data_IF_263878578983
#
_entry.id   IF_263878578983
#
_cell.length_a   1.000
_cell.length_b   1.000
_cell.length_c   1.000
_cell.angle_alpha   90.00
_cell.angle_beta   90.00
_cell.angle_gamma   90.00
#
_symmetry.space_group_name_H-M   'P 1'
#
loop_
_entity.id
_entity.type
_entity.pdbx_description
1 polymer ?
#
# COMPACT_ATOMS: atom_id res chain seq x y z
N UNK A 1 20.03 46.57 1.90
CA UNK A 1 21.20 45.87 0.72
C UNK A 1 21.17 44.46 0.33
N UNK A 2 20.51 43.57 0.02
CA UNK A 2 20.31 42.60 -0.51
C UNK A 2 19.70 42.33 -2.04
N UNK A 3 18.65 43.54 -2.40
CA UNK A 3 18.38 43.12 -3.56
C UNK A 3 18.90 44.33 -4.69
N UNK A 4 20.21 44.99 -4.03
CA UNK A 4 21.51 45.98 -4.88
C UNK A 4 22.11 44.59 -5.45
N UNK A 5 22.92 43.65 -4.50
CA UNK A 5 23.41 42.62 -5.24
C UNK A 5 23.28 41.31 -6.11
N UNK A 6 21.79 40.80 -6.20
CA UNK A 6 21.29 40.32 -6.97
C UNK A 6 20.34 40.96 -7.84
N UNK A 7 19.55 41.34 -9.07
CA UNK A 7 18.06 41.77 -9.16
C UNK A 7 18.15 40.19 -10.41
N UNK A 8 16.76 39.65 -8.92
CA UNK A 8 16.51 38.26 -8.76
C UNK A 8 16.00 37.79 -7.12
N UNK A 9 16.69 38.15 -6.68
CA UNK A 9 16.74 37.54 -5.64
C UNK A 9 15.88 38.17 -4.54
N UNK A 10 14.45 38.64 -5.17
CA UNK A 10 13.55 39.08 -4.57
C UNK A 10 12.60 37.95 -3.64
N UNK A 11 13.05 37.60 -2.40
CA UNK A 11 12.14 36.88 -1.49
C UNK A 11 10.41 36.36 -2.25
N UNK A 12 9.75 37.12 -3.00
CA UNK A 12 8.69 36.90 -3.45
C UNK A 12 8.79 35.54 -4.34
N UNK A 13 9.50 35.58 -5.08
CA UNK A 13 9.75 34.22 -5.99
C UNK A 13 9.58 32.57 -5.45
N UNK A 14 10.89 32.49 -4.78
CA UNK A 14 11.02 31.39 -3.92
C UNK A 14 9.45 31.35 -2.84
N UNK A 15 9.26 32.66 -2.58
CA UNK A 15 8.29 32.32 -1.60
C UNK A 15 6.50 31.52 -2.28
N UNK A 16 6.66 32.31 -3.53
CA UNK A 16 5.33 31.17 -4.47
C UNK A 16 5.67 30.59 -4.60
N UNK A 17 6.86 30.06 -5.01
CA UNK A 17 7.03 28.41 -5.95
C UNK A 17 6.81 27.71 -4.55
N UNK A 18 7.37 28.35 -3.46
CA UNK A 18 7.27 27.11 -2.02
C UNK A 18 5.56 26.89 -1.85
N UNK A 19 4.95 28.23 -1.86
CA UNK A 19 3.43 28.06 -1.60
C UNK A 19 2.73 27.23 -2.79
N UNK A 20 3.42 27.13 -3.90
CA UNK A 20 2.71 26.42 -4.86
C UNK A 20 2.99 24.76 -5.00
N UNK A 21 4.36 24.32 -4.18
CA UNK A 21 4.42 23.19 -4.16
C UNK A 21 3.56 22.95 -2.94
N UNK A 22 3.55 23.41 -1.58
CA UNK A 22 2.52 22.70 -0.65
C UNK A 22 1.49 22.88 -0.95
N UNK A 23 0.80 24.12 -1.45
CA UNK A 23 -0.73 23.48 -2.71
C UNK A 23 -1.13 22.08 -3.08
N UNK A 24 -0.04 21.53 -3.81
CA UNK A 24 0.22 20.76 -4.74
C UNK A 24 0.37 19.37 -3.91
N UNK A 25 1.51 19.52 -2.86
CA UNK A 25 1.73 18.78 -2.53
C UNK A 25 0.89 17.65 -1.41
N UNK A 26 -0.24 18.75 -0.67
CA UNK A 26 -1.09 18.47 -0.08
C UNK A 26 -2.03 17.65 -0.52
N UNK A 27 -2.23 18.16 -1.85
CA UNK A 27 -3.73 18.14 -2.91
C UNK A 27 -3.08 16.49 -3.52
N UNK A 28 -1.79 16.10 -3.69
CA UNK A 28 -1.33 15.01 -3.69
C UNK A 28 -1.42 13.95 -3.24
N UNK A 29 -1.13 13.82 -1.94
CA UNK A 29 -0.98 13.62 -0.40
C UNK A 29 -2.23 12.77 -0.16
N UNK A 30 -3.35 14.06 -0.32
CA UNK A 30 -4.60 13.43 -0.02
C UNK A 30 -5.35 12.56 -1.15
N UNK A 31 -5.27 12.82 -1.86
CA UNK A 31 -5.80 11.98 -3.24
C UNK A 31 -5.01 10.64 -3.03
N UNK A 32 -3.20 10.36 -2.88
CA UNK A 32 -2.96 9.26 -3.18
C UNK A 32 -3.04 8.18 -1.68
N UNK A 33 -3.29 9.23 -0.77
CA UNK A 33 -4.61 8.11 0.38
C UNK A 33 -5.59 7.93 0.14
N UNK A 34 -6.49 8.04 -0.36
CA UNK A 34 -7.71 7.52 -1.11
C UNK A 34 -7.58 6.68 -1.75
N UNK A 35 -6.48 6.58 -3.12
CA UNK A 35 -5.67 5.86 -4.27
C UNK A 35 -5.49 4.49 -3.43
N UNK A 36 -4.42 4.47 -2.26
CA UNK A 36 -3.90 4.10 -1.94
C UNK A 36 -5.10 2.67 -0.96
N UNK A 37 -5.88 3.42 -0.05
CA UNK A 37 -7.08 2.29 0.75
C UNK A 37 -8.17 1.86 -0.50
N UNK A 38 -8.10 2.44 -1.61
CA UNK A 38 -8.85 1.48 -2.80
C UNK A 38 -7.92 0.35 -3.46
N UNK A 39 -6.66 0.67 -3.37
CA UNK A 39 -5.84 -0.36 -3.80
C UNK A 39 -5.42 -1.38 -3.10
N UNK A 40 -5.63 -1.24 -1.72
CA UNK A 40 -5.28 -2.28 -0.72
C UNK A 40 -6.70 -3.11 -0.41
N UNK A 41 -7.93 -2.50 -0.92
CA UNK A 41 -8.99 -3.35 -0.77
C UNK A 41 -9.20 -4.44 -2.10
N UNK A 42 -9.25 -3.85 -3.04
CA UNK A 42 -8.81 -4.30 -4.41
C UNK A 42 -7.73 -5.50 -4.18
N UNK A 43 -6.75 -5.73 -3.67
CA UNK A 43 -5.52 -6.47 -3.28
C UNK A 43 -6.21 -7.41 -2.71
N UNK A 44 -7.02 -7.07 -1.49
CA UNK A 44 -7.61 -8.28 -0.35
C UNK A 44 -8.35 -9.08 -1.14
N UNK A 45 -9.37 -8.56 -2.19
CA UNK A 45 -10.33 -9.41 -2.42
C UNK A 45 -9.72 -10.33 -3.98
N UNK A 46 -8.84 -9.51 -4.30
CA UNK A 46 -7.78 -10.28 -4.89
C UNK A 46 -7.50 -11.60 -4.50
N UNK A 47 -6.65 -11.29 -3.35
CA UNK A 47 -5.68 -12.44 -2.99
C UNK A 47 -7.19 -12.98 -2.35
N UNK A 48 -8.21 -12.94 -2.11
CA UNK A 48 -9.60 -14.26 -1.44
C UNK A 48 -9.60 -14.76 -3.00
N UNK A 49 -9.92 -14.31 -4.22
CA UNK A 49 -10.20 -14.58 -5.01
C UNK A 49 -8.88 -16.03 -5.56
N UNK A 50 -7.66 -15.48 -5.67
CA UNK A 50 -6.53 -16.49 -5.66
C UNK A 50 -6.73 -17.79 -4.62
N UNK A 51 -6.90 -17.63 -3.49
CA UNK A 51 -7.06 -18.67 -2.45
C UNK A 51 -8.25 -19.26 -2.68
N UNK A 52 -9.55 -19.09 -3.09
CA UNK A 52 -10.32 -20.14 -3.47
C UNK A 52 -10.19 -20.92 -4.86
N UNK A 53 -9.59 -19.82 -6.29
CA UNK A 53 -9.09 -20.57 -6.94
C UNK A 53 -7.80 -22.05 -7.03
N UNK A 54 -7.57 -21.21 -6.11
CA UNK A 54 -5.85 -22.49 -5.54
C UNK A 54 -6.53 -23.46 -4.80
N UNK A 55 -7.58 -23.77 -4.01
CA UNK A 55 -8.18 -24.21 -3.48
C UNK A 55 -8.98 -25.32 -4.28
N UNK A 56 -9.88 -24.70 -5.52
CA UNK A 56 -10.07 -25.76 -6.51
C UNK A 56 -9.40 -26.39 -7.27
N UNK A 57 -8.06 -25.92 -7.81
CA UNK A 57 -7.19 -26.35 -8.43
C UNK A 57 -6.38 -27.75 -7.59
N UNK A 58 -6.45 -27.45 -6.25
CA UNK A 58 -6.12 -28.44 -5.63
C UNK A 58 -7.04 -29.82 -5.48
N UNK A 59 -8.83 -29.44 -5.49
CA UNK A 59 -9.43 -30.44 -5.43
C UNK A 59 -10.29 -30.71 -6.42
N UNK A 60 -9.20 -30.46 -7.53
CA UNK A 60 -10.26 -30.63 -9.35
C UNK A 60 -10.67 -31.89 -9.52
N UNK A 61 -10.07 -33.12 -8.79
CA UNK A 61 -10.68 -34.37 -8.90
C UNK A 61 -11.45 -35.10 -8.58
N UNK A 62 -11.88 -34.12 -6.89
CA UNK A 62 -13.17 -34.45 -6.13
C UNK A 62 -14.14 -33.82 -6.79
N UNK A 63 -14.19 -32.70 -7.69
CA UNK A 63 -15.01 -31.58 -8.31
C UNK A 63 -15.41 -32.79 -9.58
N UNK A 64 -14.62 -33.04 -10.21
CA UNK A 64 -15.28 -33.79 -11.18
C UNK A 64 -15.86 -35.71 -11.09
N UNK A 65 -15.21 -35.45 -9.64
CA UNK A 65 -15.65 -37.41 -9.30
C UNK A 65 -17.42 -36.96 -9.01
N UNK A 66 -17.40 -35.85 -8.54
CA UNK A 66 -19.08 -36.06 -7.61
C UNK A 66 -19.85 -34.75 -8.51
N UNK A 67 -19.67 -34.39 -9.85
CA UNK A 67 -19.81 -33.68 -11.01
C UNK A 67 -20.30 -32.25 -10.58
N UNK A 68 -19.30 -31.90 -9.32
CA UNK A 68 -19.71 -30.43 -8.61
C UNK A 68 -19.55 -29.25 -9.97
N UNK A 69 -18.96 -29.24 -10.87
CA UNK A 69 -18.37 -28.50 -11.43
C UNK A 69 -19.15 -26.83 -11.97
N UNK A 70 -20.26 -27.53 -11.82
CA UNK A 70 -21.25 -26.02 -12.26
C UNK A 70 -21.47 -24.84 -11.00
N UNK A 71 -21.67 -25.65 -9.66
CA UNK A 71 -21.98 -25.29 -8.03
C UNK A 71 -20.27 -24.47 -8.34
N UNK A 72 -19.41 -25.09 -8.22
CA UNK A 72 -18.00 -24.75 -7.99
C UNK A 72 -17.73 -23.28 -8.98
N UNK A 73 -18.26 -23.55 -10.18
CA UNK A 73 -18.28 -22.56 -11.09
C UNK A 73 -19.08 -20.96 -10.86
N UNK A 74 -20.20 -21.40 -10.28
CA UNK A 74 -20.92 -19.87 -10.08
C UNK A 74 -20.33 -19.10 -8.32
N UNK A 75 -19.61 -20.41 -7.27
CA UNK A 75 -19.22 -20.11 -6.62
C UNK A 75 -17.59 -19.26 -6.43
N UNK A 76 -16.79 -19.84 -7.44
CA UNK A 76 -16.05 -18.83 -8.30
C UNK A 76 -16.24 -17.87 -9.00
N UNK A 77 -17.18 -17.77 -9.76
CA UNK A 77 -18.28 -16.35 -10.08
C UNK A 77 -17.74 -15.61 -9.36
N UNK A 78 -18.87 -15.44 -7.98
CA UNK A 78 -19.07 -14.75 -6.91
C UNK A 78 -17.98 -14.23 -6.22
N UNK A 79 -16.78 -14.89 -6.58
CA UNK A 79 -15.71 -14.15 -5.91
C UNK A 79 -14.61 -13.26 -6.93
N UNK A 80 -15.23 -13.47 -8.34
CA UNK A 80 -14.34 -12.80 -9.48
C UNK A 80 -15.28 -11.50 -9.57
N UNK A 81 -16.54 -11.30 -9.53
CA UNK A 81 -17.50 -10.37 -9.81
C UNK A 81 -16.85 -9.27 -9.11
N UNK A 82 -16.52 -8.84 -7.46
CA UNK A 82 -16.29 -7.87 -6.46
C UNK A 82 -14.74 -7.98 -6.65
N UNK A 83 -13.72 -8.71 -7.34
CA UNK A 83 -12.40 -7.65 -7.92
C UNK A 83 -12.97 -7.45 -8.85
N UNK A 84 -13.82 -7.22 -9.99
CA UNK A 84 -13.98 -6.37 -11.09
C UNK A 84 -14.57 -5.57 -10.19
N UNK A 85 -15.62 -5.31 -9.73
CA UNK A 85 -16.02 -4.00 -9.48
C UNK A 85 -15.03 -3.12 -8.11
N UNK A 86 -14.08 -3.37 -7.80
CA UNK A 86 -13.21 -2.74 -7.13
C UNK A 86 -12.25 -2.22 -8.32
N UNK A 87 -11.92 -3.14 -8.72
CA UNK A 87 -10.78 -2.85 -10.25
C UNK A 87 -11.45 -1.60 -10.37
N UNK A 88 -12.34 -1.38 -11.37
CA UNK A 88 -13.21 -0.60 -11.99
C UNK A 88 -13.07 0.59 -10.89
N UNK A 89 -13.79 0.66 -9.89
CA UNK A 89 -13.55 1.96 -8.83
C UNK A 89 -12.32 2.38 -8.21
N UNK A 90 -11.00 1.31 -8.43
CA UNK A 90 -9.41 1.30 -8.37
C UNK A 90 -9.46 2.73 -9.51
N UNK A 91 -9.67 2.02 -10.84
CA UNK A 91 -9.12 2.84 -11.90
C UNK A 91 -9.98 3.94 -11.78
N UNK A 92 -11.54 4.32 -11.79
CA UNK A 92 -11.80 5.32 -11.60
C UNK A 92 -11.31 6.25 -10.70
N UNK A 93 -10.67 6.28 -9.29
CA UNK A 93 -9.70 7.24 -8.35
C UNK A 93 -8.47 7.15 -8.97
N UNK A 94 -7.84 6.23 -9.53
CA UNK A 94 -6.73 6.65 -10.28
C UNK A 94 -6.31 7.34 -11.41
N UNK A 95 -6.96 7.58 -12.29
CA UNK A 95 -7.07 7.89 -13.37
C UNK A 95 -6.80 9.26 -13.44
N UNK A 96 -8.09 10.19 -12.75
CA UNK A 96 -7.98 11.10 -12.03
C UNK A 96 -6.58 12.07 -11.67
N UNK A 97 -5.95 11.48 -10.95
CA UNK A 97 -4.72 11.30 -9.81
C UNK A 97 -3.76 11.46 -10.97
N UNK A 98 -3.41 10.56 -12.05
CA UNK A 98 -2.54 10.53 -12.64
C UNK A 98 -2.46 11.46 -14.10
N UNK A 99 -3.97 12.03 -14.29
CA UNK A 99 -3.86 13.17 -15.23
C UNK A 99 -3.63 14.46 -14.69
N UNK A 100 -3.85 14.61 -13.16
CA UNK A 100 -3.51 15.70 -12.65
C UNK A 100 -1.95 15.71 -12.20
N UNK A 101 -1.53 14.84 -12.07
CA UNK A 101 0.02 14.54 -11.94
C UNK A 101 0.41 15.27 -12.95
N UNK A 102 0.03 14.67 -14.33
CA UNK A 102 0.82 15.18 -15.25
C UNK A 102 0.27 16.72 -15.93
N UNK A 103 -0.80 17.12 -15.06
CA UNK A 103 -0.16 18.79 -15.43
C UNK A 103 0.58 19.35 -14.63
N UNK A 104 0.20 19.38 -13.53
CA UNK A 104 1.56 19.55 -12.69
C UNK A 104 3.38 19.55 -13.12
N UNK A 105 3.10 18.52 -14.28
CA UNK A 105 4.49 18.20 -14.69
C UNK A 105 4.46 18.98 -15.95
N UNK A 106 3.53 19.73 -16.52
CA UNK A 106 3.34 20.13 -17.46
C UNK A 106 3.15 21.70 -17.29
N UNK A 107 2.88 21.99 -16.44
CA UNK A 107 2.40 23.29 -15.51
C UNK A 107 3.64 23.38 -14.92
N UNK A 108 4.60 23.03 -14.96
CA UNK A 108 5.84 23.62 -13.72
C UNK A 108 6.86 24.75 -15.28
N UNK A 109 6.76 23.58 -16.28
CA UNK A 109 7.39 24.47 -17.06
C UNK A 109 7.19 25.87 -17.46
N UNK A 110 5.61 26.13 -17.41
CA UNK A 110 4.86 27.37 -17.78
C UNK A 110 5.13 28.65 -16.79
N UNK A 111 5.49 27.49 -15.51
CA UNK A 111 5.72 28.84 -14.40
C UNK A 111 6.81 29.17 -14.40
N UNK A 112 8.04 28.16 -14.59
CA UNK A 112 9.38 28.81 -14.72
C UNK A 112 9.68 29.82 -15.78
N UNK A 113 8.83 29.63 -17.02
CA UNK A 113 9.21 30.89 -18.23
C UNK A 113 8.60 32.34 -17.84
N UNK A 114 7.88 31.70 -16.90
CA UNK A 114 6.56 32.86 -16.71
C UNK A 114 7.57 34.34 -15.59
N UNK A 115 7.95 33.36 -14.18
CA UNK A 115 8.57 33.90 -13.27
C UNK A 115 9.85 34.23 -13.85
N UNK A 116 10.78 33.47 -14.61
CA UNK A 116 11.72 33.83 -15.59
C UNK A 116 11.86 35.11 -16.04
N UNK A 117 10.91 35.22 -17.25
CA UNK A 117 10.44 36.31 -17.79
C UNK A 117 9.86 37.65 -16.90
N UNK A 118 9.43 37.30 -15.95
CA UNK A 118 9.37 38.82 -15.10
C UNK A 118 10.25 38.89 -14.53
N UNK A 119 11.19 38.59 -14.06
CA UNK A 119 12.44 38.79 -13.42
C UNK A 119 13.60 39.44 -14.73
N UNK A 120 13.68 38.60 -15.63
CA UNK A 120 14.34 39.45 -17.25
C UNK A 120 14.07 41.04 -17.38
N UNK A 121 12.86 41.28 -17.31
CA UNK A 121 12.09 42.44 -17.42
C UNK A 121 12.93 43.78 -16.12
N UNK A 122 13.24 43.24 -15.18
CA UNK A 122 13.66 44.22 -14.14
C UNK A 122 15.11 44.79 -14.74
N UNK A 123 16.19 44.49 -15.53
CA UNK A 123 17.15 44.89 -15.73
C UNK A 123 17.04 45.38 -17.26
N UNK A 124 17.70 46.53 -16.96
CA UNK A 124 18.04 47.75 -18.42
C UNK A 124 18.98 47.28 -19.16
N UNK A 125 19.95 46.40 -19.57
CA UNK A 125 20.88 46.00 -20.23
C UNK A 125 20.05 44.83 -21.05
N UNK A 126 20.20 44.96 -22.32
CA UNK A 126 19.75 43.09 -22.90
C UNK A 126 19.97 42.31 -22.74
N UNK A 127 21.70 42.20 -22.30
CA UNK A 127 22.50 41.08 -22.28
C UNK A 127 22.48 40.64 -20.76
N UNK A 128 22.00 41.58 -19.67
CA UNK A 128 22.07 41.19 -18.78
C UNK A 128 20.67 40.67 -18.72
N UNK A 129 19.69 40.74 -19.35
CA UNK A 129 18.45 40.13 -19.57
C UNK A 129 18.45 38.91 -19.51
N UNK A 130 18.71 38.46 -20.48
CA UNK A 130 18.95 36.89 -21.65
C UNK A 130 19.97 35.87 -20.35
N UNK A 131 21.13 36.60 -19.50
CA UNK A 131 21.58 35.80 -18.82
C UNK A 131 20.86 35.33 -17.69
N UNK A 132 20.24 36.49 -17.35
CA UNK A 132 19.32 36.46 -15.83
C UNK A 132 17.98 35.87 -15.91
N UNK A 133 17.67 35.92 -17.55
CA UNK A 133 16.46 34.90 -18.06
C UNK A 133 17.01 33.58 -17.47
N UNK A 134 18.13 32.92 -18.41
CA UNK A 134 18.62 31.59 -18.37
C UNK A 134 19.05 31.34 -17.32
N UNK A 135 19.83 32.05 -16.44
CA UNK A 135 20.37 30.91 -15.28
C UNK A 135 19.06 31.20 -14.31
N UNK A 136 18.00 31.84 -13.79
CA UNK A 136 16.82 32.13 -13.12
C UNK A 136 16.41 30.64 -13.83
N UNK A 137 15.73 30.53 -15.26
CA UNK A 137 14.68 29.91 -15.61
C UNK A 137 15.29 28.28 -15.48
N UNK A 138 16.64 27.77 -15.80
CA UNK A 138 17.27 26.55 -15.64
C UNK A 138 17.54 26.25 -14.35
N UNK A 139 17.52 27.13 -13.19
CA UNK A 139 17.37 26.61 -11.70
C UNK A 139 15.81 26.71 -11.41
N UNK A 140 15.16 26.86 -11.66
CA UNK A 140 13.83 26.82 -11.15
C UNK A 140 13.18 25.40 -11.48
N UNK A 141 13.47 25.33 -13.44
CA UNK A 141 13.00 24.03 -13.99
C UNK A 141 13.64 23.18 -13.16
N UNK A 142 14.72 22.63 -13.19
CA UNK A 142 16.04 21.80 -11.90
C UNK A 142 14.89 21.77 -10.72
N UNK A 143 14.46 22.80 -9.62
CA UNK A 143 13.81 23.12 -8.70
C UNK A 143 12.45 22.28 -8.39
N UNK A 144 12.09 22.54 -9.55
CA UNK A 144 10.40 22.56 -9.82
C UNK A 144 10.61 20.56 -10.33
N UNK A 145 11.33 20.17 -10.63
CA UNK A 145 11.51 18.95 -11.51
C UNK A 145 11.65 17.96 -10.07
N UNK A 146 13.04 18.17 -9.32
CA UNK A 146 13.04 17.33 -7.92
C UNK A 146 11.54 17.97 -7.11
N UNK A 147 11.24 18.64 -6.73
CA UNK A 147 9.87 18.63 -6.23
C UNK A 147 8.93 18.02 -6.83
N UNK A 148 8.63 17.81 -8.08
CA UNK A 148 7.87 16.73 -8.59
C UNK A 148 8.34 15.21 -8.47
N UNK A 149 9.55 15.04 -8.90
CA UNK A 149 9.71 13.56 -8.40
C UNK A 149 10.06 13.01 -6.78
N UNK A 150 9.85 13.97 -6.05
CA UNK A 150 9.73 13.69 -4.71
C UNK A 150 8.32 13.45 -4.72
N UNK A 151 7.22 14.14 -5.38
CA UNK A 151 5.59 14.34 -5.19
C UNK A 151 5.19 12.68 -6.12
N UNK A 152 6.01 12.34 -6.88
CA UNK A 152 5.87 11.08 -7.58
C UNK A 152 6.08 9.84 -6.82
N UNK A 153 7.29 9.73 -5.82
CA UNK A 153 7.89 8.83 -4.50
C UNK A 153 7.21 9.13 -3.89
N UNK A 154 6.24 9.80 -3.40
CA UNK A 154 5.60 9.91 -2.12
C UNK A 154 4.26 8.74 -2.41
N UNK A 155 3.74 8.16 -3.82
CA UNK A 155 3.04 7.41 -4.39
C UNK A 155 3.28 6.05 -4.08
N UNK A 156 4.24 6.07 -4.79
CA UNK A 156 5.05 4.82 -4.46
C UNK A 156 5.55 4.00 -2.95
N UNK A 157 5.46 5.24 -2.64
CA UNK A 157 5.72 4.92 -1.32
C UNK A 157 4.47 4.65 -0.41
N UNK A 158 3.35 5.23 -1.06
CA UNK A 158 2.14 4.59 -0.28
C UNK A 158 1.84 3.42 -0.45
N UNK A 159 2.23 2.93 -1.82
CA UNK A 159 1.73 1.36 -2.39
C UNK A 159 2.44 0.55 -1.40
N UNK A 160 3.95 0.87 -1.61
CA UNK A 160 4.91 0.34 -0.40
C UNK A 160 4.49 -0.04 0.56
N UNK A 161 3.95 1.02 1.91
CA UNK A 161 3.58 1.13 2.88
C UNK A 161 2.08 0.12 3.00
N UNK A 162 1.52 0.30 2.19
CA UNK A 162 0.64 -0.76 2.41
C UNK A 162 0.86 -2.08 2.26
N UNK A 163 1.73 -2.60 1.29
CA UNK A 163 2.24 -4.06 1.14
C UNK A 163 3.25 -4.14 2.78
N UNK A 164 3.74 -3.30 3.31
CA UNK A 164 4.52 -3.58 4.56
C UNK A 164 3.24 -3.78 5.60
N UNK A 165 1.70 -2.71 5.52
CA UNK A 165 1.28 -3.46 6.90
C UNK A 165 0.51 -4.99 6.59
N UNK A 166 0.49 -5.24 5.69
CA UNK A 166 0.22 -7.25 5.23
C UNK A 166 1.31 -7.63 5.65
N UNK A 167 2.39 -7.73 5.73
CA UNK A 167 3.33 -7.93 6.29
C UNK A 167 3.24 -8.27 7.43
N UNK A 168 3.47 -6.85 8.03
CA UNK A 168 3.39 -6.66 9.68
C UNK A 168 2.34 -7.61 10.64
N UNK A 169 1.42 -7.38 9.70
CA UNK A 169 0.05 -8.20 10.07
C UNK A 169 0.37 -9.91 10.55
N UNK A 170 1.34 -10.51 8.88
CA UNK A 170 1.02 -11.70 9.16
C UNK A 170 2.33 -12.16 10.40
N UNK A 171 3.27 -10.75 10.33
CA UNK A 171 4.09 -11.38 11.93
C UNK A 171 3.51 -11.55 12.85
N UNK A 172 2.66 -10.23 13.51
CA UNK A 172 1.92 -10.09 14.81
C UNK A 172 0.93 -11.41 14.90
N UNK A 173 0.28 -11.91 13.78
CA UNK A 173 -0.41 -13.64 14.11
C UNK A 173 0.61 -14.58 14.02
N UNK A 174 1.95 -14.40 12.97
CA UNK A 174 2.70 -15.37 14.15
C UNK A 174 3.11 -15.71 15.84
N UNK A 175 3.64 -14.23 15.46
CA UNK A 175 3.61 -14.51 16.99
C UNK A 175 2.81 -14.62 17.85
N UNK A 176 1.75 -14.49 17.83
CA UNK A 176 0.79 -14.33 18.47
C UNK A 176 -0.17 -16.48 18.52
N UNK A 177 0.37 -16.67 17.44
CA UNK A 177 0.42 -18.15 16.86
C UNK A 177 1.85 -18.92 17.83
N UNK A 178 2.84 -18.45 18.29
CA UNK A 178 3.82 -18.96 18.66
C UNK A 178 3.55 -18.96 20.37
N UNK A 179 2.80 -18.03 20.54
CA UNK A 179 2.25 -17.41 21.99
C UNK A 179 1.52 -18.47 22.63
N UNK A 180 0.53 -19.05 21.87
CA UNK A 180 -0.47 -19.73 21.53
C UNK A 180 -0.23 -21.30 21.94
N UNK A 181 1.35 -22.10 21.50
CA UNK A 181 1.34 -22.77 21.21
C UNK A 181 2.46 -22.87 22.41
N UNK A 182 2.70 -22.14 22.71
CA UNK A 182 3.72 -22.28 23.97
C UNK A 182 3.06 -22.41 25.55
N UNK A 183 1.54 -21.82 25.31
CA UNK A 183 0.43 -21.74 26.15
C UNK A 183 0.07 -23.37 26.27
N UNK A 184 -0.07 -24.05 25.30
CA UNK A 184 -1.05 -25.12 25.31
C UNK A 184 0.24 -26.04 25.65
N UNK A 185 1.48 -25.75 24.80
CA UNK A 185 2.69 -26.93 25.38
C UNK A 185 2.43 -27.30 27.06
N UNK A 186 2.46 -25.83 27.32
CA UNK A 186 2.45 -25.99 28.74
C UNK A 186 1.67 -26.39 29.56
N UNK A 187 0.11 -25.96 29.19
CA UNK A 187 -1.17 -26.97 29.64
C UNK A 187 -0.45 -28.50 29.46
N UNK A 188 -0.50 -29.12 28.40
CA UNK A 188 -0.42 -30.82 28.09
C UNK A 188 0.46 -30.68 28.66
N UNK A 189 1.65 -30.10 29.39
CA UNK A 189 2.37 -30.44 30.70
C UNK A 189 2.18 -30.96 32.19
N UNK A 190 1.42 -29.65 32.82
CA UNK A 190 0.87 -29.96 33.30
C UNK A 190 -0.71 -31.05 33.47
N UNK A 191 -1.22 -31.21 32.98
CA UNK A 191 -1.96 -32.40 32.54
C UNK A 191 -1.62 -33.52 32.44
N UNK A 192 -0.11 -34.01 32.27
CA UNK A 192 0.32 -35.14 32.65
C UNK A 192 0.98 -34.90 34.11
N UNK A 193 1.39 -34.19 34.63
CA UNK A 193 1.87 -34.31 35.84
C UNK A 193 0.81 -34.55 36.40
N UNK A 194 -0.48 -34.00 36.67
CA UNK A 194 -1.92 -34.16 37.02
C UNK A 194 -1.59 -35.62 37.29
N UNK A 195 -2.22 -36.27 36.25
CA UNK A 195 -2.27 -37.74 35.69
C UNK A 195 -1.46 -38.33 36.63
N UNK A 196 -0.14 -38.41 36.75
CA UNK A 196 0.87 -39.12 37.69
C UNK A 196 0.31 -39.22 38.73
N UNK A 197 -0.09 -37.99 39.29
CA UNK A 197 -0.17 -37.91 41.09
C UNK A 197 -1.94 -38.05 41.39
N UNK A 198 -2.66 -38.94 40.64
CA UNK A 198 -3.80 -39.67 40.76
C UNK A 198 -3.63 -41.48 41.23
N UNK A 199 -3.44 -41.35 42.64
CA UNK A 199 -3.82 -43.19 42.94
C UNK A 199 -4.18 -43.85 41.18
N UNK A 200 -3.35 -44.88 41.06
CA UNK A 200 -3.37 -46.20 39.83
C UNK A 200 -4.92 -46.64 40.56
N UNK A 201 -5.96 -46.55 39.97
CA UNK A 201 -7.00 -47.37 40.30
C UNK A 201 -6.58 -48.90 39.71
N UNK A 202 -6.73 -49.83 40.45
CA UNK A 202 -6.22 -50.90 39.53
C UNK A 202 -7.67 -51.31 38.82
N UNK A 203 -7.17 -51.27 37.31
CA UNK A 203 -8.81 -51.89 36.75
C UNK A 203 -8.57 -53.19 36.16
N UNK A 204 -9.55 -54.05 37.44
CA UNK A 204 -9.79 -55.17 37.50
C UNK A 204 -10.78 -56.01 36.31
N UNK A 205 -9.84 -56.43 35.19
CA UNK A 205 -10.53 -56.97 34.20
C UNK A 205 -11.56 -57.62 34.20
N UNK A 206 -12.59 -57.21 34.09
CA UNK A 206 -14.04 -58.19 34.53
C UNK A 206 -14.11 -59.39 33.75
N UNK A 207 -13.13 -59.51 32.77
CA UNK A 207 -12.88 -60.80 32.09
C UNK A 207 -12.76 -62.40 32.83
N UNK A 208 -11.61 -61.91 33.85
CA UNK A 208 -11.18 -63.19 33.89
C UNK A 208 -11.64 -63.91 35.20
N UNK A 209 -13.15 -63.20 35.62
CA UNK A 209 -13.75 -63.81 37.21
C UNK A 209 -15.19 -64.63 35.98
N UNK A 210 -15.24 -63.88 34.67
CA UNK A 210 -16.37 -65.34 34.50
C UNK A 210 -16.10 -66.72 34.24
N UNK A 211 -14.97 -67.39 34.59
CA UNK A 211 -13.94 -68.28 34.23
C UNK A 211 -14.19 -69.56 35.20
N UNK A 212 -14.47 -68.96 36.74
CA UNK A 212 -14.53 -69.49 37.96
C UNK A 212 -15.98 -69.81 38.34
N UNK A 213 -17.09 -69.44 38.02
CA UNK A 213 -18.53 -69.88 38.34
C UNK A 213 -19.21 -70.55 37.26
N UNK A 214 -18.14 -71.32 36.64
CA UNK A 214 -18.96 -72.58 35.34
C UNK A 214 -18.27 -73.84 35.74
#
# INVERSE_FOLDING_TARGET
DVEVAMPGQGGLAPGLASAFFVVTFLGVERLGRKVGRAQSELQAREAGFRAAHSQRRAFAEGISFYGGEDTEKVLLDGHFEPVVESFQTFAWKKFPMEVLQLLFYQGQFTIAMLLGGVVAFRDSDQTGRIRLFDLTNSAMVTCLMALNKISCQLMDFAKASALLMRVSKLYEVMEAFLVYEAQMGAVTNVTVHREKDLPRVEEVDPLIDAERVA
#
